data_IF_470899417912
#
_entry.id   IF_470899417912
#
_cell.length_a   1.000
_cell.length_b   1.000
_cell.length_c   1.000
_cell.angle_alpha   90.00
_cell.angle_beta   90.00
_cell.angle_gamma   90.00
#
_symmetry.space_group_name_H-M   'P 1'
#
loop_
_entity.id
_entity.type
_entity.pdbx_description
1 polymer ?
#
# COMPACT_ATOMS: atom_id res chain seq x y z
N UNK A 1 59.01 32.02 23.35
CA UNK A 1 60.13 32.39 22.77
C UNK A 1 60.95 31.12 22.83
N UNK A 2 61.26 30.27 21.81
CA UNK A 2 61.29 30.39 20.30
C UNK A 2 61.53 28.76 19.76
N UNK A 3 61.01 28.57 18.53
CA UNK A 3 60.82 26.93 18.19
C UNK A 3 61.85 27.29 17.23
N UNK A 4 62.33 25.81 16.87
CA UNK A 4 63.14 25.31 15.86
C UNK A 4 63.75 24.20 15.86
N UNK A 5 62.54 23.27 14.90
CA UNK A 5 62.93 21.72 14.24
C UNK A 5 63.07 21.69 13.12
N UNK A 6 63.93 20.69 11.80
CA UNK A 6 64.02 21.18 10.75
C UNK A 6 63.04 20.70 9.66
N UNK A 7 62.68 21.32 8.69
CA UNK A 7 62.16 20.92 7.49
C UNK A 7 63.01 19.75 7.13
N UNK A 8 62.49 18.76 6.97
CA UNK A 8 62.69 17.49 5.56
C UNK A 8 61.86 16.93 4.96
N UNK A 9 61.76 17.57 3.60
CA UNK A 9 61.05 17.04 2.82
C UNK A 9 60.34 15.35 2.88
N UNK A 10 59.59 15.16 1.99
CA UNK A 10 59.25 14.09 0.97
C UNK A 10 57.92 14.07 0.98
N UNK A 11 57.60 14.44 -0.67
CA UNK A 11 56.36 14.46 -1.23
C UNK A 11 56.26 13.21 -1.78
N UNK A 12 55.13 12.42 -1.04
CA UNK A 12 54.71 10.98 -1.98
C UNK A 12 53.03 11.19 -2.20
N UNK A 13 53.32 11.32 -3.23
CA UNK A 13 51.60 11.16 -4.15
C UNK A 13 51.47 10.01 -3.69
N UNK A 14 50.05 9.28 -3.97
CA UNK A 14 49.65 8.71 -4.29
C UNK A 14 47.78 8.61 -4.07
N UNK A 15 47.18 8.61 -5.19
CA UNK A 15 45.69 8.53 -5.37
C UNK A 15 44.85 7.61 -4.59
N UNK A 16 43.91 8.11 -3.72
CA UNK A 16 43.09 7.45 -3.23
C UNK A 16 42.09 7.12 -4.07
N UNK A 17 41.72 6.29 -4.95
CA UNK A 17 40.54 5.79 -5.78
C UNK A 17 39.49 5.17 -5.21
N UNK A 18 38.97 6.81 -4.51
CA UNK A 18 37.38 5.49 -4.35
C UNK A 18 36.57 5.00 -4.94
N UNK A 19 36.47 3.78 -5.72
CA UNK A 19 35.62 2.56 -6.12
C UNK A 19 34.55 2.35 -5.10
N UNK A 20 34.08 3.25 -5.24
CA UNK A 20 32.65 3.04 -4.76
C UNK A 20 32.18 1.85 -4.71
N UNK A 21 32.24 0.61 -4.09
CA UNK A 21 31.65 -0.50 -4.36
C UNK A 21 29.60 -0.48 -4.21
N UNK A 22 29.12 -0.19 -5.55
CA UNK A 22 27.53 -0.06 -4.86
C UNK A 22 27.40 -2.06 -5.06
N UNK A 23 27.60 -2.49 -3.63
CA UNK A 23 26.83 -3.81 -3.49
C UNK A 23 25.68 -3.03 -3.03
N UNK A 24 24.17 -3.55 -3.98
CA UNK A 24 22.85 -3.38 -3.57
C UNK A 24 22.08 -3.59 -4.77
N UNK A 25 21.75 -5.09 -4.29
CA UNK A 25 20.70 -5.76 -5.30
C UNK A 25 19.84 -4.84 -6.53
N UNK A 26 19.70 -5.50 -7.17
CA UNK A 26 18.59 -5.81 -8.56
C UNK A 26 17.21 -6.95 -8.16
N UNK A 27 16.28 -5.91 -7.25
CA UNK A 27 15.15 -6.39 -7.18
C UNK A 27 14.34 -5.22 -6.50
N UNK A 28 13.20 -4.90 -5.62
CA UNK A 28 12.13 -6.11 -6.43
C UNK A 28 11.54 -5.61 -7.60
N UNK A 29 10.58 -5.96 -8.56
CA UNK A 29 9.83 -5.16 -9.58
C UNK A 29 8.87 -3.98 -9.26
N UNK A 30 9.54 -3.43 -10.38
CA UNK A 30 9.15 -2.23 -11.28
C UNK A 30 8.08 -1.90 -11.10
N UNK A 31 6.73 -1.86 -10.10
CA UNK A 31 5.56 -1.17 -10.28
C UNK A 31 4.95 -1.54 -11.46
N UNK A 32 3.90 -2.10 -11.84
CA UNK A 32 2.85 -2.57 -12.25
C UNK A 32 2.16 -1.09 -12.54
N UNK A 33 1.76 -0.43 -13.52
CA UNK A 33 1.26 0.94 -13.47
C UNK A 33 0.08 1.17 -12.65
N UNK A 34 0.08 2.34 -11.90
CA UNK A 34 -0.88 2.40 -10.91
C UNK A 34 -2.41 2.31 -11.00
N UNK A 35 -2.69 0.83 -11.35
CA UNK A 35 -4.29 0.44 -11.89
C UNK A 35 -5.35 0.16 -10.63
N UNK A 36 -6.26 1.28 -11.47
CA UNK A 36 -7.48 1.22 -11.01
C UNK A 36 -7.85 -0.21 -10.55
N UNK A 37 -8.01 -1.09 -9.63
CA UNK A 37 -8.51 -2.28 -9.78
C UNK A 37 -10.00 -1.83 -9.14
N UNK A 38 -10.84 -2.62 -9.53
CA UNK A 38 -12.49 -2.61 -8.95
C UNK A 38 -12.44 -4.24 -8.31
N UNK A 39 -12.79 -4.13 -7.00
CA UNK A 39 -13.52 -5.79 -6.73
C UNK A 39 -14.65 -5.52 -6.61
N UNK A 40 -15.71 -6.46 -6.57
CA UNK A 40 -17.01 -6.67 -6.08
C UNK A 40 -16.82 -7.87 -5.37
N UNK A 41 -17.64 -8.16 -3.58
CA UNK A 41 -17.91 -8.54 -2.93
C UNK A 41 -18.28 -8.87 -1.63
N UNK A 42 -18.36 -9.71 -1.04
CA UNK A 42 -19.03 -9.01 0.42
C UNK A 42 -18.31 -9.00 1.88
N UNK A 43 -18.27 -8.23 2.28
CA UNK A 43 -18.01 -7.49 3.20
C UNK A 43 -17.82 -9.00 4.21
N UNK A 44 -16.91 -9.58 4.67
CA UNK A 44 -16.59 -10.75 5.78
C UNK A 44 -16.27 -9.83 7.22
N UNK A 45 -15.25 -9.15 7.32
CA UNK A 45 -15.48 -8.66 8.47
C UNK A 45 -15.09 -7.12 8.09
N UNK A 46 -14.41 -6.28 9.07
CA UNK A 46 -13.91 -4.83 9.25
C UNK A 46 -13.40 -5.12 10.84
N UNK A 47 -12.43 -4.40 10.27
CA UNK A 47 -11.31 -4.07 11.74
C UNK A 47 -11.34 -2.13 11.72
N UNK A 48 -11.90 -2.11 12.05
CA UNK A 48 -12.18 -0.56 12.54
C UNK A 48 -10.66 0.55 12.83
N UNK A 49 -9.83 -0.96 13.91
CA UNK A 49 -8.82 -0.25 14.67
C UNK A 49 -7.62 -0.11 13.51
N UNK A 50 -7.29 -1.11 12.31
CA UNK A 50 -6.26 -0.87 11.84
C UNK A 50 -6.67 -0.63 10.28
N UNK A 51 -7.81 0.28 10.29
CA UNK A 51 -8.61 0.50 8.88
C UNK A 51 -8.50 -0.08 8.31
N UNK A 52 -8.78 -1.47 8.13
CA UNK A 52 -8.88 -2.49 7.64
C UNK A 52 -9.87 -3.44 7.28
N UNK A 53 -10.20 -3.98 5.99
CA UNK A 53 -11.68 -4.76 5.74
C UNK A 53 -11.24 -6.34 5.11
N UNK A 54 -11.83 -7.38 5.14
CA UNK A 54 -11.85 -8.43 4.28
C UNK A 54 -12.94 -8.66 3.74
N UNK A 55 -12.92 -8.55 2.18
CA UNK A 55 -13.98 -8.68 1.28
C UNK A 55 -13.37 -10.12 0.54
N UNK A 56 -15.18 -11.08 0.44
CA UNK A 56 -14.99 -12.57 -0.27
C UNK A 56 -15.25 -11.80 -1.77
N UNK A 57 -14.71 -11.61 -2.72
CA UNK A 57 -14.75 -11.35 -3.78
C UNK A 57 -15.97 -12.43 -4.51
N UNK A 58 -16.60 -11.12 -5.26
CA UNK A 58 -18.16 -12.30 -6.14
C UNK A 58 -18.13 -12.41 -7.83
N UNK A 59 -17.30 -13.22 -8.52
CA UNK A 59 -16.85 -12.63 -10.07
C UNK A 59 -16.21 -13.73 -10.15
N UNK A 60 -15.62 -13.56 -11.81
CA UNK A 60 -14.91 -14.59 -11.97
C UNK A 60 -13.23 -14.56 -11.06
N UNK A 61 -12.75 -13.96 -10.26
CA UNK A 61 -12.04 -14.26 -9.06
C UNK A 61 -12.70 -15.28 -8.33
N UNK A 62 -13.15 -16.10 -8.54
CA UNK A 62 -14.29 -17.11 -7.69
C UNK A 62 -13.12 -18.02 -7.51
N UNK A 63 -12.35 -18.47 -8.43
CA UNK A 63 -11.72 -19.65 -8.35
C UNK A 63 -10.75 -20.11 -7.20
N UNK A 64 -11.10 -19.35 -6.19
CA UNK A 64 -10.18 -19.89 -5.13
C UNK A 64 -11.25 -19.29 -3.71
N UNK A 65 -11.69 -19.89 -3.03
CA UNK A 65 -12.94 -19.58 -2.11
C UNK A 65 -11.57 -19.06 -0.76
N UNK A 66 -10.10 -18.80 -0.94
CA UNK A 66 -9.62 -18.13 -0.07
C UNK A 66 -8.89 -17.12 -0.64
N UNK A 67 -9.48 -16.87 -1.77
CA UNK A 67 -8.74 -15.41 -1.98
C UNK A 67 -9.78 -14.23 -1.23
N UNK A 68 -9.20 -14.05 -0.09
CA UNK A 68 -9.95 -13.28 0.76
C UNK A 68 -9.06 -11.83 0.40
N UNK A 69 -9.56 -10.84 0.47
CA UNK A 69 -8.68 -9.55 -0.26
C UNK A 69 -9.11 -8.42 0.83
N UNK A 70 -7.98 -8.46 1.70
CA UNK A 70 -7.26 -7.79 2.69
C UNK A 70 -7.06 -6.30 1.88
N UNK A 71 -8.29 -5.07 2.07
CA UNK A 71 -8.20 -3.72 1.43
C UNK A 71 -7.75 -3.01 2.70
N UNK A 72 -7.00 -1.86 2.61
CA UNK A 72 -7.20 -0.69 3.86
C UNK A 72 -7.48 0.67 3.09
N UNK A 73 -8.09 1.51 4.22
CA UNK A 73 -9.18 2.59 3.88
C UNK A 73 -8.03 3.51 4.76
N UNK A 74 -8.51 5.26 3.90
CA UNK A 74 -8.28 5.98 4.83
C UNK A 74 -8.73 7.07 5.12
N UNK A 75 -8.88 8.58 5.11
CA UNK A 75 -9.56 9.38 5.51
C UNK A 75 -10.12 10.06 4.40
N UNK A 76 -9.49 9.72 2.65
CA UNK A 76 -10.10 10.23 1.51
C UNK A 76 -11.05 9.42 1.11
N UNK A 77 -11.14 8.40 1.58
CA UNK A 77 -11.90 7.05 1.23
C UNK A 77 -13.27 7.74 1.17
N UNK A 78 -14.13 7.45 0.20
CA UNK A 78 -15.26 8.12 -0.30
C UNK A 78 -16.71 6.26 -0.16
N UNK A 79 -17.18 6.85 0.60
CA UNK A 79 -18.03 5.57 1.19
C UNK A 79 -19.60 6.17 0.63
N UNK A 80 -20.21 4.56 -0.10
CA UNK A 80 -21.77 5.12 -0.38
C UNK A 80 -23.01 3.77 0.31
N UNK A 81 -23.81 4.03 0.55
CA UNK A 81 -24.54 2.94 0.85
C UNK A 81 -25.64 3.02 0.23
N UNK A 82 -26.14 2.02 -0.56
CA UNK A 82 -27.55 2.29 -2.06
C UNK A 82 -27.33 3.61 -2.36
N UNK A 83 -26.51 3.81 -3.00
CA UNK A 83 -26.28 5.17 -3.86
C UNK A 83 -26.15 6.03 -3.30
N UNK A 84 -26.06 6.07 -2.04
CA UNK A 84 -26.55 7.61 -1.25
C UNK A 84 -24.40 7.37 -0.66
N UNK A 85 -24.23 8.96 -0.10
CA UNK A 85 -23.14 9.36 0.23
C UNK A 85 -23.21 8.16 2.28
N UNK A 86 -22.38 7.58 2.78
CA UNK A 86 -22.36 7.64 4.13
C UNK A 86 -20.90 7.38 4.45
N UNK A 87 -21.13 6.96 5.95
CA UNK A 87 -19.86 6.71 7.00
C UNK A 87 -19.57 5.36 6.51
N UNK A 88 -18.31 4.99 7.07
CA UNK A 88 -17.62 3.81 6.95
C UNK A 88 -18.23 3.11 8.25
N UNK A 89 -18.37 3.49 8.91
CA UNK A 89 -19.31 2.81 10.09
C UNK A 89 -21.09 1.83 9.45
N UNK A 90 -21.57 3.55 8.81
CA UNK A 90 -22.47 2.72 8.19
C UNK A 90 -22.42 2.11 7.00
N UNK A 91 -21.68 2.31 5.98
CA UNK A 91 -21.64 1.56 5.25
C UNK A 91 -20.64 -0.11 5.11
N UNK A 92 -19.76 -0.16 6.10
CA UNK A 92 -18.76 -1.23 6.32
C UNK A 92 -19.81 -1.87 7.73
N UNK A 93 -20.37 -3.01 6.58
CA UNK A 93 -20.82 -4.09 7.57
C UNK A 93 -20.46 -4.97 7.30
N UNK A 94 -20.67 -6.21 8.07
CA UNK A 94 -20.57 -7.63 7.17
C UNK A 94 -21.77 -8.48 7.22
N UNK A 95 -21.62 -8.52 5.86
CA UNK A 95 -22.78 -9.36 5.21
C UNK A 95 -23.14 -8.23 4.33
N UNK A 96 -22.76 -7.47 4.12
CA UNK A 96 -23.41 -6.30 3.22
C UNK A 96 -22.67 -6.58 2.15
N UNK A 97 -23.27 -6.05 0.74
CA UNK A 97 -22.02 -6.26 -0.50
C UNK A 97 -21.34 -5.02 -0.92
N UNK A 98 -20.08 -5.31 -1.81
CA UNK A 98 -19.43 -3.81 -1.70
C UNK A 98 -18.78 -3.95 -3.09
N UNK A 99 -18.78 -2.85 -3.60
CA UNK A 99 -18.04 -2.75 -4.65
C UNK A 99 -16.56 -1.47 -4.70
N UNK A 100 -15.33 -1.96 -4.43
CA UNK A 100 -14.23 -1.40 -4.11
C UNK A 100 -13.71 -0.75 -4.81
N UNK A 101 -13.35 0.28 -5.22
CA UNK A 101 -12.25 0.61 -6.36
C UNK A 101 -10.84 0.81 -5.17
N UNK A 102 -9.79 0.18 -5.61
CA UNK A 102 -8.61 0.45 -4.53
C UNK A 102 -7.55 0.74 -6.11
N UNK A 103 -6.27 1.03 -5.09
CA UNK A 103 -5.15 1.16 -5.79
C UNK A 103 -4.23 0.63 -5.12
N UNK A 104 -3.73 -0.18 -5.23
CA UNK A 104 -2.40 -0.71 -4.01
C UNK A 104 -2.63 -1.24 -3.05
N UNK A 105 -3.93 -1.56 -2.90
CA UNK A 105 -4.27 -2.06 -2.20
C UNK A 105 -5.13 -1.24 -0.67
N UNK A 106 -5.12 -0.09 -1.47
CA UNK A 106 -5.60 1.10 -0.43
C UNK A 106 -7.16 1.32 -1.46
N UNK A 107 -8.21 1.54 -0.59
CA UNK A 107 -9.72 1.70 -1.17
C UNK A 107 -9.59 3.31 -1.09
N UNK A 108 -9.98 3.82 -2.42
CA UNK A 108 -10.57 5.08 -3.19
C UNK A 108 -11.90 5.26 -3.16
N UNK A 109 -12.60 4.40 -3.36
CA UNK A 109 -14.08 4.84 -3.33
C UNK A 109 -14.59 2.86 -2.93
N UNK A 110 -15.68 3.48 -2.21
CA UNK A 110 -16.22 2.06 -1.70
C UNK A 110 -18.15 2.16 -2.03
N UNK A 111 -18.52 1.32 -2.71
CA UNK A 111 -19.80 1.31 -2.99
C UNK A 111 -20.56 0.12 -2.32
N UNK A 112 -21.48 0.35 -1.33
CA UNK A 112 -22.00 -1.17 -0.54
C UNK A 112 -23.30 -0.86 -1.19
N UNK A 113 -23.91 -1.84 -0.97
CA UNK A 113 -25.27 -2.29 -1.27
C UNK A 113 -25.67 -3.04 0.30
N UNK A 114 -26.71 -2.58 0.69
CA UNK A 114 -27.63 -3.45 2.10
C UNK A 114 -27.60 -4.67 1.63
N UNK A 115 -27.61 -5.99 2.05
CA UNK A 115 -27.94 -7.40 2.14
C UNK A 115 -29.73 -7.11 2.19
N UNK A 116 -30.27 -7.57 1.18
CA UNK A 116 -31.82 -7.82 1.03
C UNK A 116 -32.27 -8.71 2.81
N UNK A 117 -32.88 -8.04 3.33
CA UNK A 117 -33.47 -8.29 4.65
C UNK A 117 -34.29 -9.19 4.74
#
# INVERSE_FOLDING_TARGET
>A
MTLNFPIRSFAWVLLFTVAAAAVGAPGPDEKEPRRLEVVEGIIKAVDPANNTFILTPLGEKKTDPASEVKLTVDQKTNYWLDGKPSTMNNAMKAGNSAVVTHMNGLALKVHVKSAPA
#
